data_IF_597913810981
#
_entry.id   IF_597913810981
#
_cell.length_a   1.000
_cell.length_b   1.000
_cell.length_c   1.000
_cell.angle_alpha   90.00
_cell.angle_beta   90.00
_cell.angle_gamma   90.00
#
_symmetry.space_group_name_H-M   'P 1'
#
loop_
_entity.id
_entity.type
_entity.pdbx_description
1 polymer ?
#
# COMPACT_ATOMS: atom_id res chain seq x y z
N UNK A 1 -2.28 4.60 11.67
CA UNK A 1 -3.03 2.45 11.08
C UNK A 1 -2.75 2.53 10.04
N UNK A 2 -2.55 1.28 10.20
CA UNK A 2 -2.20 0.56 8.59
C UNK A 2 -3.49 -0.71 8.71
N UNK A 3 -3.51 -0.97 7.65
CA UNK A 3 -4.43 -1.91 7.04
C UNK A 3 -3.59 -3.65 6.62
N UNK A 4 -3.87 -4.51 6.78
CA UNK A 4 -3.32 -5.76 6.49
C UNK A 4 -3.78 -6.19 5.19
N UNK A 5 -3.68 -6.56 3.79
CA UNK A 5 -4.25 -7.39 2.59
C UNK A 5 -3.34 -8.41 2.92
N UNK A 6 -4.44 -9.84 3.24
CA UNK A 6 -3.75 -10.89 3.35
C UNK A 6 -2.89 -11.74 2.70
N UNK A 7 -1.27 -12.27 2.36
CA UNK A 7 -0.81 -12.69 1.49
C UNK A 7 -0.30 -12.00 0.18
N UNK A 8 -0.46 -10.51 0.57
CA UNK A 8 -0.33 -9.56 -0.50
C UNK A 8 0.81 -8.39 0.51
N UNK A 9 0.47 -7.86 1.60
CA UNK A 9 1.31 -6.96 2.28
C UNK A 9 0.52 -5.98 2.71
N UNK A 10 1.31 -4.65 4.02
CA UNK A 10 0.30 -3.76 4.43
C UNK A 10 0.42 -2.88 3.81
N UNK A 11 -0.60 -1.80 4.28
CA UNK A 11 -0.94 -0.45 3.99
C UNK A 11 -0.66 -0.04 5.24
N UNK A 12 0.19 1.25 5.46
CA UNK A 12 0.32 2.22 6.47
C UNK A 12 0.63 3.42 6.24
N UNK A 13 -0.03 5.01 7.25
CA UNK A 13 0.51 5.99 7.27
C UNK A 13 1.27 5.64 8.40
N UNK A 14 2.76 6.62 7.31
CA UNK A 14 3.96 6.64 8.67
C UNK A 14 4.07 8.10 9.12
N UNK A 15 4.63 8.98 10.03
CA UNK A 15 5.08 9.86 9.82
C UNK A 15 6.20 10.09 10.73
N UNK A 16 6.92 11.11 9.25
CA UNK A 16 8.13 11.62 9.00
C UNK A 16 8.73 12.61 9.35
N UNK A 17 9.77 13.45 9.93
CA UNK A 17 10.19 14.76 10.32
C UNK A 17 11.12 14.95 9.41
N UNK A 18 10.66 16.16 8.53
CA UNK A 18 11.05 16.98 7.35
C UNK A 18 11.94 17.88 7.94
N UNK A 19 13.42 18.05 7.61
CA UNK A 19 13.84 19.28 8.30
C UNK A 19 14.14 19.96 7.29
N UNK A 20 12.89 21.36 7.06
CA UNK A 20 13.76 22.08 6.10
C UNK A 20 15.01 23.59 7.12
N UNK A 21 15.40 24.07 6.31
CA UNK A 21 16.55 25.39 6.99
C UNK A 21 16.05 25.98 7.99
N UNK A 22 14.54 26.21 8.33
CA UNK A 22 14.17 27.18 9.34
C UNK A 22 13.13 26.28 9.96
N UNK A 23 12.58 25.21 9.89
CA UNK A 23 11.37 24.49 10.44
C UNK A 23 11.35 23.09 10.38
N UNK A 24 10.91 22.34 11.40
CA UNK A 24 11.00 20.28 11.23
C UNK A 24 9.31 20.38 11.05
N UNK A 25 8.83 19.63 9.88
CA UNK A 25 7.54 19.60 9.45
C UNK A 25 7.48 18.14 9.69
N UNK A 26 6.16 17.70 10.24
CA UNK A 26 5.99 16.55 10.38
C UNK A 26 5.38 16.49 8.96
N UNK A 27 5.32 15.32 8.39
CA UNK A 27 4.89 14.68 7.14
C UNK A 27 4.26 13.31 6.97
N UNK A 28 3.18 12.94 6.52
CA UNK A 28 1.94 12.00 6.61
C UNK A 28 2.57 10.94 5.38
N UNK A 29 3.46 10.23 5.28
CA UNK A 29 3.65 9.52 3.87
C UNK A 29 3.06 8.11 4.06
N UNK A 30 2.49 7.45 3.00
CA UNK A 30 1.21 6.35 3.15
C UNK A 30 2.77 5.29 2.72
N UNK A 31 2.91 4.43 3.15
CA UNK A 31 4.09 2.80 2.86
C UNK A 31 2.53 1.43 2.57
N UNK A 32 3.63 1.42 1.50
CA UNK A 32 3.28 -0.51 1.12
C UNK A 32 4.57 -1.50 1.53
N UNK A 33 4.09 -2.31 2.67
CA UNK A 33 5.29 -3.54 2.62
C UNK A 33 4.72 -4.68 2.20
N UNK A 34 5.34 -5.28 1.28
CA UNK A 34 5.33 -6.57 0.96
C UNK A 34 4.80 -7.24 1.89
N UNK A 35 4.49 -8.78 2.21
CA UNK A 35 3.74 -9.78 2.74
C UNK A 35 3.60 -10.79 2.13
N UNK A 36 4.59 -11.20 1.13
CA UNK A 36 3.86 -12.18 -0.24
C UNK A 36 4.83 -13.54 0.22
N UNK A 37 4.30 -14.36 -0.26
CA UNK A 37 5.40 -16.20 -0.06
C UNK A 37 6.54 -15.42 -1.43
N UNK A 38 7.94 -15.49 -0.53
CA UNK A 38 9.12 -15.57 -1.46
C UNK A 38 8.88 -16.30 -2.22
N UNK A 39 8.35 -17.58 -2.27
CA UNK A 39 8.46 -17.91 -2.94
C UNK A 39 7.83 -18.02 -4.81
N UNK A 40 6.68 -17.10 -4.75
CA UNK A 40 6.39 -16.31 -5.16
C UNK A 40 7.27 -14.94 -6.13
N UNK A 41 7.67 -14.73 -5.41
CA UNK A 41 8.78 -13.29 -5.41
C UNK A 41 9.99 -13.66 -6.59
N UNK A 42 10.83 -15.09 -6.14
CA UNK A 42 11.76 -15.08 -6.63
C UNK A 42 13.09 -14.33 -6.75
N UNK A 43 13.20 -13.68 -8.07
CA UNK A 43 14.65 -12.78 -8.29
C UNK A 43 14.18 -11.62 -8.12
N UNK A 44 12.45 -11.31 -7.86
CA UNK A 44 11.83 -9.72 -7.65
C UNK A 44 12.64 -9.00 -6.71
N UNK A 45 13.19 -7.76 -6.63
CA UNK A 45 13.44 -6.41 -5.60
C UNK A 45 12.46 -6.02 -5.09
N UNK A 46 12.15 -5.88 -4.22
CA UNK A 46 10.67 -5.13 -3.34
C UNK A 46 11.66 -4.01 -2.19
N UNK A 47 11.37 -2.37 -2.02
CA UNK A 47 11.86 -1.52 -1.19
C UNK A 47 11.68 -2.08 0.03
N UNK A 48 12.47 -2.29 0.88
CA UNK A 48 12.70 -2.42 2.58
C UNK A 48 11.57 -1.46 3.29
N UNK A 49 10.49 -1.50 3.45
CA UNK A 49 9.75 -1.04 4.24
C UNK A 49 9.35 -1.35 5.10
N UNK A 50 9.61 -0.27 6.51
CA UNK A 50 9.54 -0.99 7.56
C UNK A 50 8.48 -0.48 8.28
N UNK A 51 7.54 -0.91 8.76
CA UNK A 51 6.12 0.05 9.32
C UNK A 51 6.51 -0.18 10.96
N UNK A 52 6.62 1.26 11.44
CA UNK A 52 6.95 1.11 13.16
C UNK A 52 5.91 0.97 13.88
N UNK A 53 6.36 0.01 14.74
CA UNK A 53 5.33 -1.11 15.69
C UNK A 53 3.96 0.00 16.79
N UNK A 54 4.52 1.03 16.77
CA UNK A 54 3.62 1.62 17.65
C UNK A 54 1.94 1.85 16.53
N UNK A 55 2.21 1.56 15.08
CA UNK A 55 1.21 1.88 14.28
C UNK A 55 0.12 0.68 14.57
N UNK A 56 -1.11 0.60 15.02
CA UNK A 56 -1.78 -0.42 14.86
C UNK A 56 -1.83 -0.92 13.56
N UNK A 57 -2.29 -2.26 13.29
CA UNK A 57 -2.29 -2.66 12.08
C UNK A 57 -3.81 -3.57 12.39
N UNK A 58 -4.54 -3.43 11.39
CA UNK A 58 -5.71 -3.93 11.39
C UNK A 58 -6.29 -4.69 10.17
N UNK A 59 -6.60 -5.71 10.18
CA UNK A 59 -6.95 -6.58 8.98
C UNK A 59 -7.76 -5.96 7.78
N UNK A 60 -8.25 -6.40 6.88
CA UNK A 60 -8.87 -5.48 5.46
C UNK A 60 -10.30 -6.11 6.38
N UNK A 61 -11.26 -5.25 6.44
CA UNK A 61 -12.37 -5.32 7.00
C UNK A 61 -13.95 -5.38 5.50
N UNK A 62 -13.59 -7.02 5.37
CA UNK A 62 -14.99 -7.38 4.61
C UNK A 62 -16.06 -7.12 5.16
N UNK A 63 -16.23 -6.91 6.01
CA UNK A 63 -17.67 -6.45 6.67
C UNK A 63 -18.03 -5.07 5.83
N UNK A 64 -16.77 -4.49 5.70
CA UNK A 64 -16.99 -2.84 5.10
C UNK A 64 -16.99 -2.84 3.55
N UNK A 65 -16.24 -3.88 3.08
CA UNK A 65 -15.97 -4.56 1.66
C UNK A 65 -17.37 -4.80 1.07
N UNK A 66 -18.12 -5.72 1.94
CA UNK A 66 -19.29 -6.16 1.49
C UNK A 66 -20.34 -5.15 1.18
N UNK A 67 -20.62 -4.05 1.89
CA UNK A 67 -21.80 -2.97 1.49
C UNK A 67 -20.85 -2.31 0.41
N UNK A 68 -19.97 -2.06 -0.14
CA UNK A 68 -19.68 -1.16 -1.24
C UNK A 68 -19.97 -2.20 -2.42
N UNK A 69 -20.26 -3.34 -2.90
CA UNK A 69 -20.50 -4.23 -3.67
C UNK A 69 -21.66 -4.78 -3.67
N UNK A 70 -22.49 -4.89 -2.56
CA UNK A 70 -23.60 -5.96 -2.48
C UNK A 70 -23.81 -7.31 -2.53
N UNK A 71 -22.22 -7.95 -2.22
CA UNK A 71 -21.94 -9.36 -2.39
C UNK A 71 -21.53 -9.43 -0.97
N UNK A 72 -21.93 -11.08 0.11
CA UNK A 72 -21.85 -11.30 1.16
C UNK A 72 -20.49 -11.50 1.55
N UNK A 73 -20.38 -11.02 3.01
CA UNK A 73 -18.55 -11.00 3.29
C UNK A 73 -17.40 -12.50 3.04
N UNK A 74 -18.21 -13.78 3.12
CA UNK A 74 -17.40 -13.95 2.49
C UNK A 74 -17.39 -14.65 1.33
N UNK A 75 -18.53 -14.33 0.22
CA UNK A 75 -17.90 -14.28 -1.06
C UNK A 75 -16.91 -13.46 -1.27
N UNK A 76 -17.05 -11.69 -1.07
CA UNK A 76 -15.94 -11.06 -0.77
C UNK A 76 -14.29 -11.13 -0.63
N UNK A 77 -14.33 -12.01 1.03
CA UNK A 77 -13.25 -13.26 1.03
C UNK A 77 -12.54 -13.45 0.03
N UNK A 78 -13.07 -14.51 -0.53
CA UNK A 78 -13.10 -15.80 -0.99
C UNK A 78 -12.25 -14.85 -2.94
N UNK A 79 -12.73 -13.48 -3.13
CA UNK A 79 -12.44 -12.92 -4.35
C UNK A 79 -11.88 -12.65 -3.97
N UNK A 80 -11.28 -12.00 -3.15
CA UNK A 80 -9.75 -11.03 -2.60
C UNK A 80 -8.37 -12.39 -2.09
N UNK A 81 -8.68 -13.08 -1.64
CA UNK A 81 -7.67 -14.34 -1.59
C UNK A 81 -7.58 -14.72 -2.95
N UNK A 82 -8.40 -15.17 -3.73
CA UNK A 82 -8.51 -15.98 -5.35
C UNK A 82 -7.48 -14.82 -6.22
N UNK A 83 -8.11 -13.74 -5.96
CA UNK A 83 -7.30 -12.28 -6.78
C UNK A 83 -5.92 -12.30 -6.35
N UNK A 84 -5.73 -12.65 -4.93
CA UNK A 84 -3.69 -12.43 -4.55
C UNK A 84 -3.21 -13.62 -4.88
N UNK A 85 -4.32 -14.72 -4.61
CA UNK A 85 -3.41 -15.85 -5.23
C UNK A 85 -2.99 -15.64 -6.24
N UNK A 86 -3.91 -15.48 -7.76
CA UNK A 86 -4.20 -15.66 -9.13
C UNK A 86 -2.74 -14.49 -9.32
N UNK A 87 -2.99 -13.56 -8.90
CA UNK A 87 -1.87 -12.53 -8.85
C UNK A 87 -0.22 -13.06 -8.38
N UNK A 88 0.03 -13.59 -6.88
CA UNK A 88 1.21 -14.33 -6.70
C UNK A 88 1.59 -15.51 -7.86
N UNK A 89 0.58 -16.24 -8.27
CA UNK A 89 0.98 -17.21 -9.70
C UNK A 89 1.38 -16.61 -10.96
N UNK A 90 1.23 -15.35 -11.02
CA UNK A 90 1.22 -14.35 -12.37
C UNK A 90 3.24 -13.90 -12.20
N UNK A 91 3.64 -13.80 -11.02
CA UNK A 91 4.69 -13.08 -10.67
C UNK A 91 5.69 -14.44 -10.34
N UNK A 92 5.08 -15.44 -10.06
CA UNK A 92 6.08 -16.53 -9.91
C UNK A 92 5.79 -17.12 -11.50
N UNK A 93 5.16 -17.03 -12.17
CA UNK A 93 5.67 -17.19 -13.75
C UNK A 93 6.27 -15.88 -14.75
N UNK A 94 6.91 -15.21 -13.89
CA UNK A 94 7.55 -14.13 -14.65
C UNK A 94 6.71 -13.26 -15.57
N UNK A 95 5.76 -13.53 -15.35
CA UNK A 95 4.49 -12.18 -15.61
C UNK A 95 4.50 -11.62 -14.74
N UNK A 96 4.23 -10.18 -15.07
CA UNK A 96 4.30 -8.61 -14.57
C UNK A 96 3.39 -8.18 -14.53
N UNK A 97 1.84 -8.46 -13.85
CA UNK A 97 0.50 -7.41 -13.82
C UNK A 97 0.88 -6.53 -12.84
N UNK A 98 0.22 -5.32 -13.34
CA UNK A 98 -0.48 -4.38 -12.81
C UNK A 98 -1.33 -4.78 -11.88
N UNK A 99 -0.94 -4.39 -10.53
CA UNK A 99 -2.18 -4.19 -9.26
C UNK A 99 -2.43 -3.37 -9.25
N UNK A 100 -3.77 -2.56 -9.77
CA UNK A 100 -4.45 -1.10 -9.50
C UNK A 100 -5.20 -1.69 -7.96
N UNK A 101 -5.33 -0.25 -7.12
CA UNK A 101 -5.72 -0.01 -5.84
C UNK A 101 -6.43 1.29 -6.45
N UNK A 102 -7.80 1.34 -6.60
CA UNK A 102 -8.72 2.61 -6.76
C UNK A 102 -7.99 3.25 -5.94
N UNK A 103 -8.24 4.66 -6.32
CA UNK A 103 -8.15 5.75 -5.13
C UNK A 103 -6.79 5.49 -4.37
N UNK A 104 -5.72 4.63 -4.53
CA UNK A 104 -4.57 4.42 -3.70
C UNK A 104 -2.96 4.31 -4.30
N UNK A 105 -2.90 3.41 -5.52
CA UNK A 105 -1.99 3.32 -5.59
C UNK A 105 -1.79 2.41 -7.12
N UNK A 106 -0.74 1.69 -7.64
CA UNK A 106 -0.46 0.44 -8.41
C UNK A 106 0.61 0.29 -7.84
N UNK A 107 0.04 -1.39 -7.60
CA UNK A 107 1.81 -2.16 -7.12
C UNK A 107 2.04 -2.59 -9.14
N UNK A 108 3.23 -2.32 -8.77
CA UNK A 108 3.83 -2.68 -10.55
C UNK A 108 5.13 -3.21 -10.58
N UNK A 109 5.59 -4.24 -11.08
CA UNK A 109 6.98 -4.60 -11.31
C UNK A 109 7.46 -3.63 -12.49
N UNK A 110 8.66 -2.60 -12.16
CA UNK A 110 9.67 -2.02 -13.18
C UNK A 110 10.86 -2.51 -12.71
N UNK A 111 11.78 -3.07 -14.01
CA UNK A 111 12.98 -3.62 -13.80
C UNK A 111 13.59 -4.13 -12.66
N UNK A 112 12.26 -5.41 -12.72
CA UNK A 112 12.40 -6.10 -11.08
C UNK A 112 12.05 -5.77 -10.06
N UNK A 113 11.59 -4.72 -9.84
CA UNK A 113 11.48 -3.92 -8.08
C UNK A 113 9.89 -3.82 -8.43
N UNK A 114 9.32 -4.53 -7.94
CA UNK A 114 8.38 -5.01 -6.81
C UNK A 114 8.02 -3.84 -6.37
N UNK A 115 7.06 -2.43 -6.79
CA UNK A 115 6.99 -1.17 -5.93
C UNK A 115 5.37 -0.64 -6.13
N UNK A 116 5.02 -0.02 -4.92
CA UNK A 116 3.85 0.29 -4.56
C UNK A 116 4.14 2.35 -5.58
N UNK A 117 3.64 2.10 -6.27
CA UNK A 117 3.07 3.92 -6.47
C UNK A 117 2.18 4.24 -6.59
N UNK A 118 1.69 5.30 -5.06
CA UNK A 118 0.81 5.99 -4.49
C UNK A 118 0.45 6.90 -5.81
N UNK A 119 -0.65 7.31 -6.23
CA UNK A 119 -1.60 8.27 -6.36
C UNK A 119 -1.37 9.64 -5.69
N UNK A 120 -1.19 10.70 -6.59
CA UNK A 120 -0.65 12.03 -6.23
C UNK A 120 -2.26 12.60 -4.96
N UNK A 121 -2.94 12.09 -5.55
CA UNK A 121 -4.56 12.42 -4.83
C UNK A 121 -4.60 11.66 -3.65
N UNK A 122 -3.76 9.96 -3.79
CA UNK A 122 -3.70 9.76 -2.49
C UNK A 122 -3.14 10.34 -1.16
N UNK A 123 -2.01 10.86 -1.70
CA UNK A 123 -1.03 11.36 -1.18
C UNK A 123 -1.43 12.92 -0.52
N UNK A 124 -2.18 13.61 -1.35
CA UNK A 124 -2.47 14.82 -0.77
C UNK A 124 -4.33 14.46 -0.36
N UNK A 125 -4.49 13.50 -0.23
CA UNK A 125 -5.27 13.21 1.02
C UNK A 125 -4.78 13.35 2.60
N UNK A 126 -3.83 12.75 2.94
CA UNK A 126 -3.13 12.57 3.40
C UNK A 126 -2.48 13.56 4.49
N UNK A 127 -2.35 14.87 3.47
CA UNK A 127 -1.52 16.20 3.95
C UNK A 127 -2.78 17.04 3.64
N UNK A 128 -2.66 17.75 5.21
CA UNK A 128 -3.71 19.08 5.05
C UNK A 128 -3.18 20.53 4.30
N UNK A 129 -4.05 21.07 4.48
CA UNK A 129 -3.60 22.45 3.52
C UNK A 129 -2.43 23.01 3.89
N UNK A 130 -2.27 22.99 5.21
CA UNK A 130 -0.89 23.31 6.16
C UNK A 130 0.69 22.98 5.85
N UNK A 131 0.16 21.21 5.37
CA UNK A 131 1.43 21.02 4.86
C UNK A 131 2.10 21.22 2.98
N UNK A 132 0.79 21.87 2.45
CA UNK A 132 1.47 21.77 1.26
C UNK A 132 1.59 23.51 1.27
N UNK A 133 1.34 24.31 2.05
CA UNK A 133 2.09 26.00 2.43
C UNK A 133 3.58 25.96 2.99
N UNK A 134 3.61 24.37 3.93
CA UNK A 134 4.88 24.52 4.25
C UNK A 134 6.14 23.91 3.28
N UNK A 135 6.25 23.26 2.40
CA UNK A 135 6.58 22.63 1.09
C UNK A 135 6.74 24.02 -0.06
N UNK A 136 5.87 24.92 -0.44
CA UNK A 136 5.58 25.61 -1.09
C UNK A 136 6.65 26.92 -0.95
N UNK A 137 6.67 27.28 0.20
CA UNK A 137 7.56 28.07 0.88
C UNK A 137 9.19 28.00 1.35
N UNK A 138 9.74 26.69 0.40
CA UNK A 138 10.93 26.27 0.22
C UNK A 138 11.30 26.66 -0.82
#
# INVERSE_FOLDING_TARGET
QGVLVPGLGTFAVVHEQVNSAEEVCVVRRPVFQVDMDMSCLQELVFPTVMIPGDIEIMPLDYWWLSQTNSLPPDVVKGCVEETILLYSFQLRDRQHPTFAFKNVGILSCQDNVLCMQFHCSCIAALDSWDTWVALLLT
#
